data_IF_172091752609
#
_entry.id   IF_172091752609
#
_cell.length_a   1.000
_cell.length_b   1.000
_cell.length_c   1.000
_cell.angle_alpha   90.00
_cell.angle_beta   90.00
_cell.angle_gamma   90.00
#
_symmetry.space_group_name_H-M   'P 1'
#
loop_
_entity.id
_entity.type
_entity.pdbx_description
1 polymer ?
#
# COMPACT_ATOMS: atom_id res chain seq x y z
N UNK A 1 -1.93 -2.97 15.67
CA UNK A 1 -0.94 -3.42 14.71
C UNK A 1 -0.73 -2.44 13.96
N UNK A 2 0.51 -1.34 13.86
CA UNK A 2 0.44 -0.82 12.24
C UNK A 2 0.11 -1.22 11.01
N UNK A 3 -0.68 -0.07 10.82
CA UNK A 3 -0.84 -0.59 9.23
C UNK A 3 -0.15 0.13 8.30
N UNK A 4 1.13 0.73 8.71
CA UNK A 4 2.29 1.43 8.22
C UNK A 4 3.43 0.93 9.00
N UNK A 5 4.60 -0.06 8.56
CA UNK A 5 5.64 0.14 9.33
C UNK A 5 7.07 0.36 8.38
N UNK A 6 7.94 1.03 9.06
CA UNK A 6 9.33 1.68 8.53
C UNK A 6 10.26 0.40 9.20
N UNK A 7 10.95 -0.30 8.59
CA UNK A 7 12.36 -1.02 8.63
C UNK A 7 13.31 -0.42 8.08
N UNK A 8 14.44 -0.07 8.66
CA UNK A 8 15.37 1.12 7.94
C UNK A 8 14.93 1.98 6.60
N UNK A 9 15.71 1.68 5.70
CA UNK A 9 14.90 2.50 4.39
C UNK A 9 13.83 1.98 4.13
N UNK A 10 13.26 0.55 4.14
CA UNK A 10 12.47 0.03 3.91
C UNK A 10 10.58 0.47 4.18
N UNK A 11 9.53 0.50 3.48
CA UNK A 11 8.25 0.30 3.95
C UNK A 11 7.50 -0.25 4.20
N UNK A 12 7.15 -1.33 5.34
CA UNK A 12 5.72 -2.50 5.11
C UNK A 12 4.38 -1.30 4.48
N UNK A 13 3.33 -2.03 3.96
CA UNK A 13 2.03 -1.52 4.16
C UNK A 13 1.32 -2.42 4.08
N UNK A 14 0.26 -2.18 4.83
CA UNK A 14 -1.10 -3.26 4.96
C UNK A 14 -2.11 -2.62 3.96
N UNK A 15 -2.69 -3.08 3.29
CA UNK A 15 -3.89 -3.12 2.04
C UNK A 15 -4.42 -3.77 1.63
N UNK A 16 -6.00 -2.90 2.28
CA UNK A 16 -6.88 -3.39 1.82
C UNK A 16 -7.41 -3.24 0.35
N UNK A 17 -7.61 -3.93 -0.62
CA UNK A 17 -7.91 -4.03 -1.69
C UNK A 17 -9.28 -3.85 -1.92
N UNK A 18 -9.49 -2.91 -2.21
CA UNK A 18 -11.48 -2.33 -2.73
C UNK A 18 -11.49 -2.59 -4.43
N UNK A 19 -11.71 -3.92 -4.85
CA UNK A 19 -11.92 -3.69 -6.63
C UNK A 19 -13.65 -3.13 -7.16
N UNK A 20 -13.32 -2.96 -8.01
CA UNK A 20 -14.25 -2.37 -8.93
C UNK A 20 -14.96 -1.01 -8.04
N UNK A 21 -13.84 0.14 -8.11
CA UNK A 21 -14.18 0.79 -8.03
C UNK A 21 -13.94 2.00 -9.08
N UNK A 22 -14.62 3.48 -9.00
CA UNK A 22 -14.50 4.14 -9.96
C UNK A 22 -13.56 4.61 -10.80
N UNK A 23 -12.47 5.42 -9.47
CA UNK A 23 -11.17 5.69 -9.76
C UNK A 23 -10.18 4.99 -8.75
N UNK A 24 -8.91 4.90 -8.76
CA UNK A 24 -7.81 4.55 -8.22
C UNK A 24 -7.29 5.52 -6.92
N UNK A 25 -7.64 5.07 -5.87
CA UNK A 25 -7.43 5.94 -4.99
C UNK A 25 -7.13 5.71 -3.44
N UNK A 26 -6.31 6.31 -2.49
CA UNK A 26 -6.20 6.12 -1.46
C UNK A 26 -7.75 6.18 -0.62
N UNK A 27 -8.51 5.38 -0.18
CA UNK A 27 -9.94 5.49 0.54
C UNK A 27 -9.33 6.10 2.11
N UNK A 28 -8.42 5.39 2.40
CA UNK A 28 -8.10 6.08 4.13
C UNK A 28 -7.64 4.74 4.82
N UNK A 29 -7.43 5.17 6.37
CA UNK A 29 -6.83 4.00 7.06
C UNK A 29 -8.30 3.49 7.26
N UNK A 30 -8.55 1.91 7.23
CA UNK A 30 -9.36 0.97 7.74
C UNK A 30 -8.67 0.32 8.73
N UNK A 31 -9.15 0.98 10.13
CA UNK A 31 -8.21 -0.10 11.32
C UNK A 31 -7.08 0.43 11.62
N UNK A 32 -6.35 -1.12 11.53
CA UNK A 32 -4.91 -1.60 11.17
C UNK A 32 -4.25 -1.77 9.80
N UNK A 33 -5.21 -1.10 8.50
CA UNK A 33 -4.72 -1.80 7.05
C UNK A 33 -5.21 -0.08 6.51
N UNK A 34 -4.76 0.16 5.23
CA UNK A 34 -5.14 1.09 4.09
C UNK A 34 -6.06 0.84 3.29
N UNK A 35 -6.89 1.11 3.24
CA UNK A 35 -8.02 0.56 2.34
C UNK A 35 -7.80 1.55 1.27
N UNK A 36 -7.45 0.66 0.21
CA UNK A 36 -7.68 1.49 -1.47
C UNK A 36 -7.77 0.56 -2.24
N UNK A 37 -8.98 1.85 -3.32
CA UNK A 37 -9.78 1.47 -4.18
C UNK A 37 -9.19 1.71 -5.70
N UNK A 38 -9.31 0.60 -6.29
CA UNK A 38 -8.88 0.25 -7.41
C UNK A 38 -9.85 0.37 -8.37
N UNK A 39 -9.38 0.44 -9.53
CA UNK A 39 -10.82 0.31 -10.95
C UNK A 39 -10.22 -1.24 -11.68
N UNK A 40 -9.12 -2.16 -11.21
CA UNK A 40 -8.98 -3.12 -11.91
C UNK A 40 -9.45 -4.54 -11.05
N UNK A 41 -9.96 -5.26 -11.82
CA UNK A 41 -11.05 -6.54 -11.41
C UNK A 41 -9.98 -7.28 -10.39
N UNK A 42 -10.84 -8.17 -9.83
CA UNK A 42 -10.57 -8.81 -8.43
C UNK A 42 -9.95 -10.43 -9.13
N UNK A 43 -9.38 -10.10 -10.10
CA UNK A 43 -8.73 -11.51 -10.90
C UNK A 43 -7.39 -10.91 -10.46
N UNK A 44 -6.67 -12.16 -10.06
CA UNK A 44 -5.38 -12.35 -10.04
C UNK A 44 -4.37 -12.28 -10.95
N UNK A 45 -3.15 -11.23 -10.42
CA UNK A 45 -2.48 -10.28 -11.45
C UNK A 45 -2.49 -9.53 -12.03
N UNK A 46 -4.01 -8.80 -12.62
CA UNK A 46 -3.92 -7.53 -13.12
C UNK A 46 -4.52 -6.61 -12.49
N UNK A 47 -5.27 -6.49 -10.79
CA UNK A 47 -5.39 -6.57 -9.33
C UNK A 47 -3.83 -5.86 -8.92
N UNK A 48 -2.75 -6.97 -9.24
CA UNK A 48 -1.36 -6.77 -8.53
C UNK A 48 -0.56 -5.70 -9.52
N UNK A 49 -0.97 -5.78 -10.77
CA UNK A 49 0.12 -5.07 -10.95
C UNK A 49 -0.57 -4.05 -11.47
N UNK A 50 -1.90 -3.42 -11.37
CA UNK A 50 -2.48 -2.12 -10.91
C UNK A 50 -1.96 -1.08 -9.55
N UNK A 51 -1.71 -2.05 -8.78
CA UNK A 51 -1.60 -1.41 -7.52
C UNK A 51 0.23 -1.61 -7.50
N UNK A 52 0.94 -2.31 -7.96
CA UNK A 52 2.35 -2.01 -8.17
C UNK A 52 2.54 -0.76 -9.03
N UNK A 53 1.96 -0.64 -10.20
CA UNK A 53 2.42 0.57 -10.89
C UNK A 53 1.62 2.01 -10.12
N UNK A 54 0.53 1.68 -8.91
CA UNK A 54 -0.29 2.94 -8.42
C UNK A 54 0.38 3.36 -7.47
N UNK A 55 1.21 1.92 -6.64
CA UNK A 55 2.05 2.09 -5.42
C UNK A 55 4.06 2.89 -5.73
N UNK A 56 4.18 2.48 -7.06
CA UNK A 56 5.46 2.87 -7.64
C UNK A 56 5.24 4.31 -7.84
N UNK A 57 3.90 4.73 -8.49
CA UNK A 57 3.83 6.21 -9.23
C UNK A 57 4.13 7.23 -7.64
N UNK A 58 2.84 6.34 -6.67
CA UNK A 58 2.77 7.69 -5.53
C UNK A 58 3.94 7.46 -4.41
N UNK A 59 4.90 6.36 -4.32
CA UNK A 59 5.81 6.07 -3.50
C UNK A 59 6.95 6.95 -4.45
N UNK A 60 7.35 7.17 -5.98
CA UNK A 60 7.85 7.47 -6.95
C UNK A 60 9.73 6.35 -6.64
N UNK A 61 8.79 5.52 -6.95
CA UNK A 61 9.74 3.81 -6.96
C UNK A 61 9.65 3.93 -8.62
N UNK A 62 10.77 2.71 -8.48
CA UNK A 62 10.64 1.40 -9.77
C UNK A 62 9.79 0.43 -8.92
N UNK A 63 8.94 0.15 -10.00
CA UNK A 63 8.24 -1.20 -9.92
C UNK A 63 9.14 -2.36 -8.91
N UNK A 64 10.20 -2.49 -9.51
CA UNK A 64 11.13 -3.88 -9.00
C UNK A 64 11.46 -3.60 -7.39
N UNK A 65 11.08 -2.29 -7.05
CA UNK A 65 11.32 -1.67 -5.58
C UNK A 65 10.13 -2.08 -4.75
N UNK A 66 8.80 -2.29 -5.36
CA UNK A 66 7.40 -2.75 -4.77
C UNK A 66 7.33 -4.54 -4.96
N UNK A 67 7.10 -4.72 -3.28
CA UNK A 67 7.62 -6.53 -3.39
C UNK A 67 6.09 -6.80 -2.88
N UNK A 68 5.41 -7.57 -3.40
CA UNK A 68 3.72 -8.11 -2.61
C UNK A 68 4.58 -9.59 -1.68
N UNK A 69 4.49 -9.29 -0.42
CA UNK A 69 4.63 -10.33 0.52
C UNK A 69 3.75 -11.00 0.87
N UNK A 70 2.75 -10.56 0.88
CA UNK A 70 1.34 -11.46 1.19
C UNK A 70 -0.13 -11.10 0.50
N UNK A 71 -1.11 -12.25 0.57
CA UNK A 71 -2.38 -11.64 -0.59
C UNK A 71 -2.36 -11.38 -1.34
N UNK A 72 -1.59 -12.30 -2.42
CA UNK A 72 -1.64 -12.15 -3.65
C UNK A 72 -2.93 -12.49 -4.31
N UNK A 73 -3.81 -13.40 -3.30
CA UNK A 73 -5.18 -14.10 -4.04
C UNK A 73 -6.21 -13.59 -3.16
N UNK A 74 -5.66 -12.45 -1.47
CA UNK A 74 -6.83 -11.30 -1.55
C UNK A 74 -6.98 -10.43 -1.13
N UNK A 75 -8.17 -9.55 -0.70
CA UNK A 75 -7.99 -8.34 -0.64
C UNK A 75 -7.10 -7.88 0.43
N UNK A 76 -6.53 -8.41 1.36
CA UNK A 76 -5.87 -7.68 2.45
C UNK A 76 -4.26 -8.25 1.18
N UNK A 77 -3.72 -7.03 1.28
CA UNK A 77 -2.18 -7.17 0.93
C UNK A 77 -0.97 -6.90 1.57
N UNK A 78 -0.27 -7.32 1.67
CA UNK A 78 1.32 -6.99 2.67
C UNK A 78 2.20 -6.50 1.61
N UNK A 79 2.14 -5.60 1.41
CA UNK A 79 3.32 -4.92 0.39
C UNK A 79 4.27 -4.13 0.79
N UNK A 80 5.77 -4.08 0.62
CA UNK A 80 7.30 -4.19 1.01
C UNK A 80 7.90 -3.43 -0.11
N UNK A 81 8.29 -1.74 0.25
CA UNK A 81 8.64 -1.08 -0.74
C UNK A 81 9.88 -0.26 -0.06
N UNK A 82 10.47 -0.53 -0.82
CA UNK A 82 12.20 -0.52 -0.99
C UNK A 82 12.50 0.89 -1.19
N UNK A 83 13.34 1.63 -0.24
CA UNK A 83 13.79 3.03 -0.69
C UNK A 83 12.97 4.12 -1.08
N UNK A 84 11.41 4.77 -0.43
CA UNK A 84 10.69 5.17 -1.24
C UNK A 84 11.14 7.08 -1.14
N UNK A 85 11.27 6.97 -2.05
CA UNK A 85 11.70 8.57 -2.91
C UNK A 85 10.61 9.64 -2.61
N UNK A 86 9.27 9.35 -2.37
CA UNK A 86 8.09 9.73 -2.06
C UNK A 86 7.33 9.11 -1.08
N UNK A 87 6.87 10.49 -0.09
CA UNK A 87 5.77 9.14 0.81
C UNK A 87 4.54 10.01 0.67
N UNK A 88 3.09 9.45 -0.20
CA UNK A 88 2.14 10.00 0.24
C UNK A 88 1.68 10.51 1.49
N UNK A 89 1.03 11.91 1.47
CA UNK A 89 0.92 12.40 3.06
C UNK A 89 0.03 11.35 3.78
N UNK A 90 -0.61 10.30 2.96
CA UNK A 90 -1.56 9.57 4.32
C UNK A 90 -0.43 8.51 4.69
N UNK A 91 0.56 8.03 3.95
CA UNK A 91 1.18 7.28 4.98
C UNK A 91 2.31 7.67 5.86
N UNK A 92 2.55 9.38 5.23
CA UNK A 92 3.35 10.41 6.25
C UNK A 92 2.74 10.42 7.64
N UNK A 93 1.47 10.70 7.53
CA UNK A 93 0.82 10.83 9.07
C UNK A 93 0.72 9.41 9.58
N UNK A 94 0.35 8.20 9.17
CA UNK A 94 0.42 6.78 9.58
C UNK A 94 1.74 6.41 10.11
N UNK A 95 2.70 6.72 9.67
CA UNK A 95 4.05 6.47 10.27
C UNK A 95 4.21 7.21 11.91
N UNK A 96 3.98 8.68 11.61
CA UNK A 96 4.04 9.68 12.73
C UNK A 96 2.87 8.82 14.04
N UNK A 97 1.58 8.76 13.46
CA UNK A 97 0.67 8.26 14.26
C UNK A 97 1.34 6.47 15.14
N UNK A 98 1.61 5.87 14.32
CA UNK A 98 2.55 4.54 14.36
C UNK A 98 3.56 4.45 15.51
N UNK A 99 4.20 5.89 15.83
CA UNK A 99 5.48 6.26 16.52
C UNK A 99 4.80 6.09 18.37
N UNK A 100 3.22 7.17 18.16
CA UNK A 100 3.13 7.45 19.15
C UNK A 100 2.86 5.99 20.23
N UNK A 101 3.23 5.35 20.99
CA UNK A 101 3.60 4.68 21.92
C UNK A 101 4.68 4.71 22.67
N UNK A 102 5.10 5.84 23.59
CA UNK A 102 5.48 5.42 24.68
C UNK A 102 5.27 5.03 25.75
#
# INVERSE_FOLDING_TARGET
MSAVSQTGADIRLRLYIQPKASRDDWVGLHGDEIKVAITAPPVDGKANAHLQKFLAKSFKVAKSAVFIEKGELGRHKMVLIQAPLQLPPLVAQLLISGDVTS
#
